data_IF_790806390116
#
_entry.id   IF_790806390116
#
_cell.length_a   1.000
_cell.length_b   1.000
_cell.length_c   1.000
_cell.angle_alpha   90.00
_cell.angle_beta   90.00
_cell.angle_gamma   90.00
#
_symmetry.space_group_name_H-M   'P 1'
#
loop_
_entity.id
_entity.type
_entity.pdbx_description
1 polymer ?
#
# COMPACT_ATOMS: atom_id res chain seq x y z
N UNK A 1 13.54 -0.96 -2.88
CA UNK A 1 13.71 -1.11 -4.81
C UNK A 1 13.39 -2.86 -5.18
N UNK A 2 12.83 -3.12 -5.66
CA UNK A 2 12.20 -4.15 -5.67
C UNK A 2 11.48 -4.61 -7.33
N UNK A 3 11.78 -5.42 -7.69
CA UNK A 3 11.00 -5.86 -9.64
C UNK A 3 10.12 -7.10 -9.49
N UNK A 4 8.91 -7.01 -9.22
CA UNK A 4 8.77 -7.89 -9.16
C UNK A 4 8.66 -9.14 -10.76
N UNK A 5 7.62 -10.20 -10.17
CA UNK A 5 7.71 -11.13 -11.38
C UNK A 5 7.49 -10.99 -12.40
N UNK A 6 6.47 -9.76 -12.41
CA UNK A 6 5.91 -9.27 -13.80
C UNK A 6 6.92 -8.22 -14.36
N UNK A 7 7.99 -7.84 -13.80
CA UNK A 7 8.61 -6.97 -14.55
C UNK A 7 8.61 -5.55 -13.84
N UNK A 8 7.77 -5.71 -12.88
CA UNK A 8 7.45 -4.12 -12.99
C UNK A 8 8.24 -2.92 -11.54
N UNK A 9 9.05 -2.57 -11.97
CA UNK A 9 10.20 -2.13 -10.95
C UNK A 9 9.69 -1.12 -10.03
N UNK A 10 9.45 -1.49 -8.82
CA UNK A 10 9.09 -0.77 -7.69
C UNK A 10 10.43 0.02 -6.83
N UNK A 11 10.58 1.48 -7.01
CA UNK A 11 11.31 2.37 -6.54
C UNK A 11 11.08 2.49 -4.80
N UNK A 12 11.90 2.96 -4.32
CA UNK A 12 12.07 3.63 -2.82
C UNK A 12 11.59 4.77 -2.74
N UNK A 13 10.01 4.19 -1.52
CA UNK A 13 9.38 5.64 -1.26
C UNK A 13 10.23 6.86 -1.07
N UNK A 14 9.87 8.15 -2.16
CA UNK A 14 10.52 8.90 -2.08
C UNK A 14 10.15 10.24 -0.94
N UNK A 15 9.06 9.60 -0.20
CA UNK A 15 8.76 10.32 0.91
C UNK A 15 8.88 9.94 2.08
N UNK A 16 9.69 8.72 2.30
CA UNK A 16 10.31 7.99 3.76
C UNK A 16 11.43 8.79 4.38
N UNK A 17 11.02 8.79 5.47
CA UNK A 17 11.78 10.04 6.37
C UNK A 17 10.97 11.39 6.75
N UNK A 18 10.19 12.05 5.66
CA UNK A 18 9.51 13.35 5.48
C UNK A 18 8.00 13.38 5.96
N UNK A 19 7.49 12.03 5.54
CA UNK A 19 5.73 12.12 5.76
C UNK A 19 5.70 10.74 5.41
N UNK A 20 4.69 9.89 7.22
CA UNK A 20 4.42 9.24 7.41
C UNK A 20 5.91 8.44 8.12
N UNK A 21 5.66 7.29 8.35
CA UNK A 21 6.30 6.12 9.48
C UNK A 21 6.32 4.91 8.45
N UNK A 22 7.92 4.51 8.12
CA UNK A 22 8.15 3.43 7.67
C UNK A 22 8.47 2.26 8.79
N UNK A 23 7.96 0.97 8.08
CA UNK A 23 7.71 0.01 8.96
C UNK A 23 8.27 -0.93 8.54
N UNK A 24 8.73 -2.17 8.80
CA UNK A 24 9.04 -3.51 8.33
C UNK A 24 8.69 -4.56 9.34
N UNK A 25 7.33 -3.99 9.71
CA UNK A 25 7.12 -5.29 10.98
C UNK A 25 5.98 -6.32 10.12
N UNK A 26 5.66 -6.40 9.47
CA UNK A 26 5.32 -7.41 8.31
C UNK A 26 6.51 -8.53 7.89
N UNK A 27 7.51 -7.97 8.07
CA UNK A 27 8.69 -8.85 7.25
C UNK A 27 8.54 -10.40 8.53
N UNK A 28 8.25 -10.32 9.50
CA UNK A 28 8.28 -11.68 10.33
C UNK A 28 6.87 -12.28 9.97
N UNK A 29 6.16 -11.75 9.52
CA UNK A 29 4.96 -12.86 8.63
C UNK A 29 5.03 -12.90 7.32
N UNK A 30 4.38 -14.36 7.33
CA UNK A 30 4.26 -14.91 6.16
C UNK A 30 2.86 -13.83 5.38
N UNK A 31 2.95 -13.02 4.34
CA UNK A 31 1.91 -12.55 3.52
C UNK A 31 1.18 -13.51 2.71
N UNK A 32 0.18 -13.80 2.68
CA UNK A 32 -0.86 -14.88 1.78
C UNK A 32 -1.51 -14.09 0.78
N UNK A 33 -1.28 -14.56 -0.23
CA UNK A 33 -2.10 -14.34 -1.79
C UNK A 33 -1.29 -13.52 -2.01
N UNK A 34 0.03 -13.57 -1.97
CA UNK A 34 1.50 -12.82 -3.08
C UNK A 34 2.46 -13.97 -3.01
N UNK A 35 3.14 -13.85 -4.27
CA UNK A 35 4.16 -14.35 -4.56
C UNK A 35 5.47 -14.62 -3.48
N UNK A 36 5.95 -15.59 -3.11
CA UNK A 36 7.31 -15.71 -1.91
C UNK A 36 8.25 -14.68 -2.63
N UNK A 37 8.75 -14.40 -3.56
CA UNK A 37 9.59 -13.77 -4.39
C UNK A 37 9.05 -12.10 -4.20
N UNK A 38 7.90 -11.08 -3.97
CA UNK A 38 7.17 -10.19 -4.21
C UNK A 38 6.64 -10.01 -2.62
N UNK A 39 6.73 -10.98 -1.25
CA UNK A 39 6.39 -10.48 -0.44
C UNK A 39 6.84 -9.34 0.27
N UNK A 40 7.82 -9.16 0.10
CA UNK A 40 8.85 -7.86 0.38
C UNK A 40 8.18 -5.99 0.60
N UNK A 41 7.12 -6.67 -1.10
CA UNK A 41 6.02 -5.40 -1.42
C UNK A 41 4.95 -4.78 -0.26
N UNK A 42 4.67 -6.32 0.65
CA UNK A 42 4.04 -6.02 1.61
C UNK A 42 4.18 -6.56 2.74
N UNK A 43 5.25 -6.48 2.93
CA UNK A 43 6.06 -6.81 4.53
C UNK A 43 6.65 -5.61 4.60
N UNK A 44 6.90 -4.89 4.25
CA UNK A 44 7.11 -3.09 4.10
C UNK A 44 6.11 -2.45 4.23
N UNK A 45 5.75 -1.43 5.16
CA UNK A 45 4.71 -0.24 4.74
C UNK A 45 5.21 0.93 5.29
N UNK A 46 4.18 2.08 4.76
CA UNK A 46 4.15 3.36 5.38
C UNK A 46 3.18 3.61 5.83
N UNK A 47 2.95 3.72 7.24
CA UNK A 47 1.52 4.44 7.96
C UNK A 47 1.50 5.80 8.06
N UNK A 48 0.85 6.49 8.70
CA UNK A 48 0.68 7.54 9.01
C UNK A 48 -1.30 7.83 10.31
N UNK A 49 -1.30 8.69 10.95
CA UNK A 49 -2.33 8.54 12.19
C UNK A 49 -3.03 9.82 11.31
N UNK A 50 -2.19 10.78 10.14
CA UNK A 50 -2.75 11.85 9.68
C UNK A 50 -3.21 11.69 8.05
N UNK A 51 -3.77 12.38 6.90
CA UNK A 51 -3.65 12.43 6.05
C UNK A 51 -2.13 12.59 4.99
N UNK A 52 -1.57 11.82 4.72
CA UNK A 52 -0.39 11.80 3.68
C UNK A 52 -1.21 11.57 2.26
N UNK A 53 -0.12 12.25 1.03
CA UNK A 53 -0.52 11.41 -0.08
C UNK A 53 0.66 11.74 -0.89
N UNK A 54 0.97 11.61 -2.46
CA UNK A 54 1.78 11.90 -2.98
C UNK A 54 1.22 12.47 -4.57
N UNK A 55 2.73 13.33 -4.81
CA UNK A 55 2.76 13.60 -6.06
C UNK A 55 3.64 12.72 -6.70
N UNK A 56 2.44 12.65 -8.42
CA UNK A 56 2.96 12.06 -9.20
C UNK A 56 3.16 13.08 -10.66
N UNK A 57 4.59 13.48 -11.21
CA UNK A 57 4.34 14.07 -12.34
C UNK A 57 3.70 13.48 -13.46
N UNK A 58 2.84 13.86 -13.90
CA UNK A 58 2.88 13.22 -15.08
C UNK A 58 3.29 13.62 -16.28
N UNK A 59 3.86 13.49 -17.35
CA UNK A 59 4.49 14.27 -18.57
C UNK A 59 3.84 14.28 -20.02
N UNK A 60 2.99 13.05 -19.48
CA UNK A 60 2.51 12.71 -21.26
C UNK A 60 0.91 12.79 -21.14
N UNK A 61 -0.23 13.30 -21.61
CA UNK A 61 -1.20 13.21 -21.72
C UNK A 61 -1.94 11.48 -21.96
N UNK A 62 -2.71 11.08 -21.45
CA UNK A 62 -2.75 9.58 -21.77
C UNK A 62 -3.66 8.49 -20.47
N UNK A 63 -3.87 7.37 -20.84
CA UNK A 63 -4.90 6.73 -19.81
C UNK A 63 -3.70 5.80 -18.69
N UNK A 64 -4.11 6.26 -17.07
CA UNK A 64 -3.12 5.70 -16.53
C UNK A 64 -3.65 4.33 -15.33
N UNK A 65 -3.67 3.61 -15.49
CA UNK A 65 -3.82 3.06 -14.22
C UNK A 65 -3.46 2.77 -13.07
N UNK A 66 -3.42 3.32 -11.77
CA UNK A 66 -2.85 3.34 -10.56
C UNK A 66 -3.56 1.81 -9.76
N UNK A 67 -2.57 1.41 -9.24
CA UNK A 67 -2.77 -0.31 -8.82
C UNK A 67 -2.08 0.07 -7.08
N UNK A 68 -2.75 0.27 -6.37
CA UNK A 68 -2.16 0.40 -4.71
C UNK A 68 -2.42 -0.55 -4.34
N UNK A 69 -1.36 -1.43 -3.49
CA UNK A 69 -0.88 -2.72 -2.88
C UNK A 69 -0.50 -2.42 -1.41
N UNK A 70 -1.82 -3.15 -0.75
CA UNK A 70 -1.88 -2.92 0.96
C UNK A 70 -1.61 -4.54 1.81
N UNK A 71 -1.29 -4.10 2.86
CA UNK A 71 -1.40 -5.51 3.51
C UNK A 71 -1.96 -5.16 4.71
N UNK A 72 -2.64 -5.48 5.63
CA UNK A 72 -3.14 -5.27 7.08
C UNK A 72 -2.15 -6.07 8.00
N UNK A 73 -0.90 -5.73 8.57
CA UNK A 73 0.01 -6.28 9.65
C UNK A 73 0.13 -6.04 10.78
N UNK A 74 -0.77 -5.10 11.17
CA UNK A 74 -0.81 -4.64 12.56
C UNK A 74 -1.88 -4.76 13.56
N UNK A 75 -3.28 -4.18 12.56
CA UNK A 75 -4.39 -4.30 13.49
C UNK A 75 -4.91 -5.86 13.28
N UNK A 76 -5.71 -6.26 14.40
CA UNK A 76 -5.74 -7.62 14.30
C UNK A 76 -8.25 -7.44 13.59
N UNK A 77 -8.32 -6.86 13.92
CA UNK A 77 -10.09 -6.47 13.63
C UNK A 77 -10.32 -5.57 13.06
N UNK A 78 -11.67 -5.89 12.10
CA UNK A 78 -12.43 -4.99 11.14
C UNK A 78 -12.33 -3.54 12.15
N UNK A 79 -12.97 -2.05 11.41
CA UNK A 79 -12.83 -1.04 11.64
C UNK A 79 -12.02 -0.15 12.68
N UNK A 80 -10.67 -1.11 13.02
CA UNK A 80 -9.73 -0.44 13.33
C UNK A 80 -8.60 0.37 12.33
N UNK A 81 -8.83 0.28 11.62
CA UNK A 81 -8.45 1.11 10.20
C UNK A 81 -9.13 1.25 8.88
N UNK A 82 -9.86 2.40 9.06
CA UNK A 82 -10.38 2.72 7.67
C UNK A 82 -10.03 3.86 7.44
N UNK A 83 -9.97 4.26 5.84
CA UNK A 83 -9.34 5.22 5.44
C UNK A 83 -9.90 5.59 4.09
N UNK A 84 -10.05 6.44 3.59
CA UNK A 84 -10.26 6.90 2.03
C UNK A 84 -9.38 6.95 1.32
N UNK A 85 -9.20 6.91 -0.33
CA UNK A 85 -8.37 7.10 -1.16
C UNK A 85 -8.77 7.47 -1.93
N UNK A 86 -8.18 9.00 -2.26
CA UNK A 86 -8.55 10.20 -2.95
C UNK A 86 -7.12 10.33 -3.78
N UNK A 87 -7.69 10.80 -5.36
CA UNK A 87 -6.95 10.97 -6.61
C UNK A 87 -7.17 12.48 -7.28
N UNK A 88 -6.28 13.00 -7.49
CA UNK A 88 -6.64 14.89 -7.42
C UNK A 88 -8.04 15.27 -6.65
N UNK A 89 -7.56 14.90 -5.57
CA UNK A 89 -8.99 15.41 -4.48
C UNK A 89 -10.20 15.13 -5.01
N UNK A 90 -10.49 14.05 -5.48
CA UNK A 90 -11.85 13.44 -5.93
C UNK A 90 -11.35 12.07 -5.03
N UNK A 91 -12.34 11.69 -4.25
CA UNK A 91 -12.74 10.03 -3.55
C UNK A 91 -12.83 9.08 -4.48
N UNK A 92 -12.15 8.19 -4.90
CA UNK A 92 -11.71 7.22 -5.73
C UNK A 92 -12.60 5.45 -5.02
N UNK A 93 -11.92 5.39 -3.28
CA UNK A 93 -12.18 4.56 -2.62
C UNK A 93 -12.84 5.56 -1.56
N UNK A 94 -13.58 4.60 -0.60
CA UNK A 94 -14.19 5.02 0.90
C UNK A 94 -14.47 4.46 1.32
N UNK A 95 -14.17 4.63 2.55
CA UNK A 95 -14.25 3.63 3.67
C UNK A 95 -13.28 2.26 3.81
N UNK A 96 -12.35 2.33 3.23
CA UNK A 96 -11.54 1.12 2.68
C UNK A 96 -10.65 0.77 3.98
N UNK A 97 -11.10 -0.69 4.25
CA UNK A 97 -11.01 -1.38 5.38
C UNK A 97 -10.24 -2.87 4.82
N UNK A 98 -8.66 -2.71 5.09
CA UNK A 98 -8.15 -3.38 4.41
C UNK A 98 -8.27 -5.07 5.50
N UNK A 99 -8.24 -5.11 6.87
CA UNK A 99 -8.45 -5.89 7.36
C UNK A 99 -10.17 -6.76 7.50
N UNK A 100 -10.88 -5.99 6.93
CA UNK A 100 -12.21 -6.48 6.85
C UNK A 100 -12.53 -7.39 5.39
N UNK A 101 -11.70 -6.27 4.35
CA UNK A 101 -11.22 -7.13 3.12
C UNK A 101 -11.03 -8.31 2.72
N UNK A 102 -9.73 -8.46 3.50
CA UNK A 102 -8.86 -9.59 3.24
C UNK A 102 -8.47 -10.35 4.74
N UNK A 103 -8.15 -9.45 6.02
CA UNK A 103 -7.89 -9.98 6.71
C UNK A 103 -6.29 -9.58 7.50
N UNK A 104 -5.87 -10.03 8.09
CA UNK A 104 -4.03 -9.97 8.86
C UNK A 104 -3.59 -10.49 7.53
N UNK A 105 -2.30 -10.28 7.15
CA UNK A 105 -0.78 -10.39 6.59
C UNK A 105 -1.78 -11.39 5.37
N UNK A 106 -2.54 -10.69 4.54
CA UNK A 106 -2.79 -11.06 3.47
C UNK A 106 -2.84 -9.84 2.44
N UNK A 107 -1.93 -10.02 1.44
CA UNK A 107 -1.95 -9.15 0.12
C UNK A 107 -3.36 -8.65 -0.48
N UNK A 108 -3.27 -7.33 -0.40
CA UNK A 108 -4.70 -6.98 -1.02
C UNK A 108 -4.02 -5.77 -2.17
N UNK A 109 -4.83 -5.65 -3.04
CA UNK A 109 -4.58 -4.92 -4.45
C UNK A 109 -5.94 -4.10 -4.72
N UNK A 110 -5.72 -2.62 -4.85
CA UNK A 110 -7.04 -2.07 -5.47
C UNK A 110 -7.07 -1.46 -6.25
#
# INVERSE_FOLDING_TARGET
AHVDVHGIHFRKDPLEGRVGRASDYGMKLPILRSNPEDQILYQTERYNEETFGYEVPIKEEGDYVLVLKFAEVYFAQSQQKVFDVRLNGHMVVKDLDIFDRVGHSTAHDE
#
